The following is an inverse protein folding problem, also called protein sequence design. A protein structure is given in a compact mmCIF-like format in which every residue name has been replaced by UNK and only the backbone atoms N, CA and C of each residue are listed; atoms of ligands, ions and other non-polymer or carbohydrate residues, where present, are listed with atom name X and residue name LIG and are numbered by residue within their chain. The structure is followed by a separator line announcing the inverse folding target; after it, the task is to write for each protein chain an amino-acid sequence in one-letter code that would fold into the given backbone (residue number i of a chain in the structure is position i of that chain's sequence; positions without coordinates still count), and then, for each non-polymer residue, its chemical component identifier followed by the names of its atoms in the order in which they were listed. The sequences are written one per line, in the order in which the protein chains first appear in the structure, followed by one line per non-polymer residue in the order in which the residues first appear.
data_IF_153493696592
#
_entry.id   IF_153493696592
#
_cell.length_a   1.000
_cell.length_b   1.000
_cell.length_c   1.000
_cell.angle_alpha   90.00
_cell.angle_beta   90.00
_cell.angle_gamma   90.00
#
_symmetry.space_group_name_H-M   'P 1'
#
loop_
_entity.id
_entity.type
_entity.pdbx_description
1 polymer ?
#
# COMPACT_ATOMS: atom_id res chain seq x y z
N UNK A 1 8.10 10.80 -4.49
CA UNK A 1 8.50 9.99 -2.94
C UNK A 1 9.62 8.68 -3.46
N UNK A 2 10.50 8.89 -2.64
CA UNK A 2 11.32 7.75 -2.97
C UNK A 2 11.11 6.42 -2.04
N UNK A 3 11.79 5.62 -2.11
CA UNK A 3 11.73 4.24 -1.28
C UNK A 3 12.59 4.95 0.02
N UNK A 4 11.56 5.34 0.96
CA UNK A 4 11.75 5.20 2.63
C UNK A 4 11.63 4.59 3.44
N UNK A 5 11.58 4.51 5.01
CA UNK A 5 12.23 3.88 5.45
C UNK A 5 10.39 3.06 6.16
N UNK A 6 9.63 3.88 5.41
CA UNK A 6 8.05 3.07 5.59
C UNK A 6 8.42 1.89 4.41
N UNK A 7 8.28 2.79 2.89
CA UNK A 7 7.81 1.84 1.80
C UNK A 7 9.05 0.44 2.41
N UNK A 8 10.20 0.88 2.23
CA UNK A 8 11.35 0.01 2.09
C UNK A 8 10.86 -1.47 3.31
N UNK A 9 10.22 -1.13 4.82
CA UNK A 9 10.00 -1.93 5.47
C UNK A 9 8.47 -2.61 5.42
N UNK A 10 8.12 -2.43 4.13
CA UNK A 10 6.50 -2.89 3.73
C UNK A 10 7.51 -3.94 2.50
N UNK A 11 8.39 -3.66 1.29
CA UNK A 11 8.46 -4.17 0.93
C UNK A 11 9.47 -5.33 1.29
N UNK A 12 10.19 -5.08 2.71
CA UNK A 12 10.56 -6.39 3.47
C UNK A 12 9.91 -7.61 3.53
N UNK A 13 8.23 -7.09 4.43
CA UNK A 13 6.98 -7.76 4.70
C UNK A 13 6.44 -8.79 3.01
N UNK A 14 6.84 -7.91 2.39
CA UNK A 14 6.40 -8.38 0.84
C UNK A 14 7.31 -9.34 0.51
N UNK A 15 9.02 -9.28 0.51
CA UNK A 15 9.43 -10.25 0.27
C UNK A 15 9.63 -11.53 1.12
N UNK A 16 9.64 -11.10 2.60
CA UNK A 16 8.53 -12.58 3.74
C UNK A 16 7.71 -13.38 2.83
N UNK A 17 6.51 -12.24 2.57
CA UNK A 17 5.22 -13.19 2.52
C UNK A 17 5.39 -13.98 0.86
N UNK A 18 6.54 -13.33 -0.18
CA UNK A 18 6.45 -14.06 -1.20
C UNK A 18 7.57 -15.14 -0.96
N UNK A 19 8.58 -15.18 -0.03
CA UNK A 19 9.31 -16.22 0.50
C UNK A 19 10.09 -17.23 -0.58
N UNK A 20 10.03 -16.70 -1.97
CA UNK A 20 10.84 -17.15 -2.98
C UNK A 20 11.33 -15.86 -3.65
N UNK A 21 12.42 -16.44 -4.80
CA UNK A 21 12.92 -15.59 -6.21
C UNK A 21 11.61 -14.77 -6.64
N UNK A 22 11.25 -13.66 -6.27
CA UNK A 22 10.19 -12.73 -7.32
C UNK A 22 10.91 -11.84 -7.76
N UNK A 23 9.65 -11.85 -8.99
CA UNK A 23 9.82 -10.61 -9.88
C UNK A 23 9.22 -9.67 -8.98
N UNK A 24 9.93 -8.38 -9.43
CA UNK A 24 9.17 -6.87 -9.28
C UNK A 24 9.13 -5.88 -10.29
N UNK A 25 8.54 -5.28 -10.12
CA UNK A 25 7.93 -3.61 -11.51
C UNK A 25 7.57 -2.77 -10.34
N UNK A 26 8.70 -1.59 -10.80
CA UNK A 26 8.20 -0.31 -9.79
C UNK A 26 7.52 0.37 -10.34
N UNK A 27 7.07 1.32 -10.47
CA UNK A 27 6.04 2.49 -10.58
C UNK A 27 7.06 3.41 -10.58
N UNK A 28 7.10 4.21 -11.73
CA UNK A 28 8.69 5.10 -11.20
C UNK A 28 9.95 4.67 -10.81
N UNK A 29 10.91 5.13 -11.20
CA UNK A 29 12.22 5.16 -11.28
C UNK A 29 12.73 5.24 -9.57
N UNK A 30 12.49 5.24 -8.89
CA UNK A 30 12.77 5.49 -7.27
C UNK A 30 14.01 5.31 -6.58
N UNK A 31 14.17 6.37 -5.79
CA UNK A 31 15.44 6.61 -5.51
C UNK A 31 15.22 5.65 -3.77
N UNK A 32 16.38 5.55 -3.62
CA UNK A 32 16.42 4.70 -2.17
C UNK A 32 16.56 6.29 -1.09
N UNK A 33 15.58 6.68 -0.20
CA UNK A 33 16.12 7.94 0.57
C UNK A 33 15.85 6.88 2.44
N UNK A 34 17.33 6.43 2.28
CA UNK A 34 17.83 5.09 3.57
C UNK A 34 18.94 5.79 4.05
N UNK A 35 19.27 5.49 5.45
CA UNK A 35 20.33 5.67 5.93
C UNK A 35 21.37 4.40 6.57
N UNK A 36 22.41 4.64 6.03
CA UNK A 36 23.20 3.41 6.44
C UNK A 36 22.82 2.67 8.04
N UNK A 37 22.55 3.78 8.66
CA UNK A 37 22.35 3.07 9.98
C UNK A 37 20.39 2.68 10.40
N UNK A 38 19.96 3.14 9.30
CA UNK A 38 18.78 2.13 8.95
C UNK A 38 18.34 0.78 8.38
N UNK A 39 19.48 0.77 7.03
CA UNK A 39 19.55 -0.16 6.53
C UNK A 39 20.52 -0.77 7.56
N UNK A 40 21.37 -1.06 8.21
CA UNK A 40 22.33 -1.89 9.21
C UNK A 40 21.03 -2.20 9.88
N UNK A 41 20.05 -1.47 10.88
CA UNK A 41 19.13 -1.83 11.98
C UNK A 41 18.11 -2.75 10.94
N UNK A 42 17.76 -2.43 9.61
CA UNK A 42 16.60 -3.30 9.26
C UNK A 42 16.72 -4.66 8.57
N UNK A 43 18.33 -4.42 8.25
CA UNK A 43 19.28 -5.82 8.05
C UNK A 43 19.14 -7.35 9.24
N UNK A 44 19.05 -6.78 10.60
CA UNK A 44 19.11 -7.17 11.42
C UNK A 44 17.85 -8.08 12.05
N UNK A 45 16.82 -7.54 11.05
CA UNK A 45 15.18 -8.12 11.35
C UNK A 45 15.38 -9.20 10.12
N UNK A 46 16.12 -9.30 9.28
CA UNK A 46 15.88 -10.30 8.20
C UNK A 46 16.19 -11.77 8.87
N UNK A 47 15.65 -12.76 8.59
CA UNK A 47 15.48 -14.27 8.85
C UNK A 47 16.24 -14.76 7.98
N UNK A 48 16.50 -14.62 6.86
CA UNK A 48 17.69 -15.24 6.40
C UNK A 48 18.91 -14.56 5.79
N UNK A 49 19.99 -15.19 6.39
CA UNK A 49 21.60 -14.72 6.53
C UNK A 49 22.06 -14.52 5.09
N UNK A 50 21.43 -14.47 3.89
CA UNK A 50 21.65 -14.26 2.54
C UNK A 50 21.62 -12.77 2.85
N UNK A 51 19.69 -12.25 2.78
CA UNK A 51 19.46 -11.15 2.59
C UNK A 51 20.35 -10.30 3.93
N UNK A 52 20.35 -10.56 4.89
CA UNK A 52 20.87 -9.78 6.16
C UNK A 52 22.91 -8.96 5.51
N UNK A 53 23.16 -10.41 4.70
CA UNK A 53 24.96 -9.60 4.51
C UNK A 53 24.62 -8.75 3.47
N UNK A 54 23.44 -8.89 2.13
CA UNK A 54 23.44 -8.02 1.06
C UNK A 54 23.21 -7.00 1.69
N UNK A 55 22.10 -6.63 2.14
CA UNK A 55 21.87 -5.20 3.41
C UNK A 55 22.82 -4.68 3.68
N UNK A 56 23.73 -5.31 4.52
CA UNK A 56 24.37 -4.64 5.17
C UNK A 56 25.85 -4.39 4.04
N UNK A 57 25.82 -4.85 3.33
CA UNK A 57 27.02 -4.47 1.96
C UNK A 57 26.35 -3.41 1.46
N UNK A 58 25.21 -3.35 1.29
CA UNK A 58 24.55 -2.51 0.60
C UNK A 58 24.63 -1.15 1.98
N UNK A 59 24.08 -0.90 2.79
CA UNK A 59 24.69 0.07 3.64
C UNK A 59 26.43 0.39 4.05
N UNK A 60 27.07 -0.09 3.64
CA UNK A 60 28.98 0.33 3.54
C UNK A 60 29.26 1.64 2.03
N UNK A 61 27.83 1.15 1.62
CA UNK A 61 28.23 2.03 0.22
C UNK A 61 27.26 3.20 -0.01
N UNK A 62 27.42 4.30 1.25
CA UNK A 62 27.02 5.58 1.49
C UNK A 62 26.55 6.33 0.52
N UNK A 63 27.54 6.78 -0.20
CA UNK A 63 28.06 8.10 -1.06
C UNK A 63 27.37 8.41 -2.49
N UNK A 64 26.09 7.32 -2.88
CA UNK A 64 24.92 6.81 -3.85
C UNK A 64 24.35 6.49 -3.84
N UNK A 65 23.44 6.46 -2.05
CA UNK A 65 22.31 5.60 -2.05
C UNK A 65 21.25 5.71 -3.09
N UNK A 66 20.68 6.96 -3.70
CA UNK A 66 19.92 7.55 -4.72
C UNK A 66 19.25 6.55 -6.03
N UNK A 67 20.47 6.10 -6.60
CA UNK A 67 19.81 4.82 -7.62
C UNK A 67 20.04 3.85 -7.63
N UNK A 68 19.99 3.08 -6.01
CA UNK A 68 20.00 1.81 -5.85
C UNK A 68 18.84 0.83 -5.69
N UNK A 69 17.84 1.49 -6.05
CA UNK A 69 16.34 0.41 -5.88
C UNK A 69 16.76 -0.83 -6.51
N UNK A 70 17.46 -1.13 -7.82
CA UNK A 70 17.78 -2.79 -7.92
C UNK A 70 18.24 -3.36 -6.90
N UNK A 71 19.58 -2.60 -6.23
CA UNK A 71 20.64 -3.62 -5.27
C UNK A 71 19.43 -3.46 -4.09
N UNK A 72 18.32 -2.86 -4.05
CA UNK A 72 18.04 -2.83 -2.57
C UNK A 72 16.42 -4.56 -3.19
N UNK A 73 15.80 -4.36 -3.77
CA UNK A 73 15.45 -5.10 -4.37
C UNK A 73 16.10 -7.02 -4.38
N UNK A 74 17.05 -6.63 -4.65
CA UNK A 74 17.85 -8.05 -4.86
C UNK A 74 18.24 -8.47 -3.73
N UNK A 75 18.81 -7.42 -2.92
CA UNK A 75 19.16 -7.77 -0.95
C UNK A 75 17.87 -8.42 -0.78
N UNK A 76 16.50 -8.33 -1.23
CA UNK A 76 15.61 -9.23 -0.94
C UNK A 76 15.23 -10.51 -1.18
N UNK A 77 16.02 -10.93 -2.23
CA UNK A 77 15.65 -11.79 -3.34
C UNK A 77 15.27 -11.60 -4.01
N UNK A 78 14.58 -10.45 -4.61
CA UNK A 78 14.03 -10.12 -5.97
C UNK A 78 14.78 -9.71 -6.70
N UNK A 79 15.62 -11.01 -7.72
CA UNK A 79 16.60 -10.53 -8.46
C UNK A 79 16.64 -10.09 -10.06
N UNK A 80 14.64 -10.07 -10.18
CA UNK A 80 14.38 -9.97 -11.52
C UNK A 80 13.83 -8.57 -10.92
N UNK A 81 14.25 -6.97 -11.44
CA UNK A 81 13.54 -6.08 -11.38
C UNK A 81 13.19 -5.73 -12.48
N UNK A 82 12.45 -4.21 -12.31
CA UNK A 82 12.00 -3.83 -14.21
C UNK A 82 11.32 -2.36 -13.44
N UNK A 83 11.69 -1.54 -14.37
CA UNK A 83 10.71 -0.17 -13.72
C UNK A 83 10.05 0.16 -14.45
N UNK A 84 8.97 1.21 -14.36
CA UNK A 84 7.87 1.78 -15.48
C UNK A 84 8.30 3.55 -15.25
N UNK A 85 8.75 4.25 -16.01
CA UNK A 85 8.95 5.92 -15.81
C UNK A 85 9.42 6.15 -17.00
N UNK A 86 8.24 7.47 -17.24
CA UNK A 86 7.74 8.33 -18.39
C UNK A 86 9.23 8.57 -19.32
N UNK A 87 10.02 8.85 -18.09
CA UNK A 87 11.28 9.59 -19.10
C UNK A 87 12.18 8.71 -19.41
N UNK A 88 12.14 7.47 -18.66
CA UNK A 88 13.27 6.70 -19.04
C UNK A 88 14.20 6.94 -18.64
N UNK A 89 14.34 6.95 -17.75
CA UNK A 89 15.79 6.95 -16.82
C UNK A 89 15.93 6.14 -16.03
N UNK A 90 17.31 5.57 -15.56
CA UNK A 90 18.00 4.50 -15.22
C UNK A 90 17.33 3.15 -15.75
N UNK A 91 16.96 2.61 -16.76
CA UNK A 91 16.71 1.79 -17.67
C UNK A 91 15.19 1.43 -17.42
N UNK A 92 14.47 2.46 -17.28
CA UNK A 92 13.34 2.21 -16.83
C UNK A 92 12.18 2.22 -18.15
N UNK A 93 11.31 1.19 -18.31
CA UNK A 93 10.51 0.79 -19.46
C UNK A 93 9.36 2.75 -19.82
N UNK A 94 9.90 3.79 -20.78
CA UNK A 94 9.04 4.92 -20.58
C UNK A 94 7.65 4.70 -21.17
N UNK A 95 6.85 4.04 -20.32
CA UNK A 95 5.75 3.74 -20.40
C UNK A 95 4.57 5.07 -19.97
N UNK A 96 3.56 5.37 -20.48
CA UNK A 96 2.65 6.37 -19.78
C UNK A 96 1.54 5.56 -19.14
N UNK A 97 1.21 5.30 -17.81
CA UNK A 97 0.46 4.63 -17.09
C UNK A 97 -0.80 5.57 -17.18
N UNK A 98 -1.08 6.60 -17.47
CA UNK A 98 -2.48 6.96 -17.96
C UNK A 98 -2.93 6.22 -18.89
N UNK A 99 -2.43 5.55 -19.97
CA UNK A 99 -2.68 4.11 -20.80
C UNK A 99 -2.97 2.78 -20.13
N UNK A 100 -3.50 2.04 -20.97
CA UNK A 100 -3.50 0.91 -20.80
C UNK A 100 -2.71 0.42 -21.61
N UNK A 101 -1.55 -0.23 -21.30
CA UNK A 101 -0.52 -0.55 -21.34
C UNK A 101 -0.11 -1.57 -21.98
N UNK A 102 -0.85 -2.71 -22.35
CA UNK A 102 -1.18 -3.67 -22.73
C UNK A 102 -1.46 -3.39 -24.23
N UNK A 103 -2.65 -2.54 -24.52
CA UNK A 103 -2.93 -2.11 -25.50
C UNK A 103 -1.70 -1.08 -26.60
N UNK A 104 -1.07 -0.37 -25.43
CA UNK A 104 -0.77 0.66 -26.34
C UNK A 104 1.13 0.03 -26.20
N UNK A 105 1.21 -0.59 -25.61
CA UNK A 105 2.81 -1.29 -26.10
C UNK A 105 2.65 -2.54 -26.20
N UNK A 106 1.76 -2.91 -25.97
CA UNK A 106 1.75 -4.40 -25.89
C UNK A 106 2.60 -5.17 -24.87
N UNK A 107 2.62 -5.14 -23.65
CA UNK A 107 3.09 -4.94 -22.52
C UNK A 107 2.05 -5.74 -21.98
N UNK A 108 2.18 -7.16 -21.85
CA UNK A 108 1.57 -8.33 -20.94
C UNK A 108 2.36 -8.97 -20.34
N UNK A 109 3.90 -8.68 -19.65
CA UNK A 109 4.56 -8.89 -18.55
C UNK A 109 3.89 -9.23 -16.97
N UNK A 110 3.77 -10.35 -16.60
CA UNK A 110 3.55 -9.98 -15.05
C UNK A 110 4.02 -10.56 -13.79
N UNK A 111 4.29 -9.72 -12.81
CA UNK A 111 5.28 -9.95 -11.81
C UNK A 111 4.85 -10.34 -10.34
N UNK A 112 6.01 -10.75 -9.51
CA UNK A 112 5.24 -11.22 -8.55
C UNK A 112 4.99 -9.81 -7.11
N UNK A 113 5.44 -9.05 -7.42
CA UNK A 113 5.77 -7.66 -6.79
C UNK A 113 5.16 -6.41 -7.62
N UNK A 114 3.93 -5.79 -7.59
CA UNK A 114 3.67 -4.53 -8.03
C UNK A 114 4.23 -3.33 -6.79
N UNK A 115 4.95 -2.40 -7.25
CA UNK A 115 5.51 -1.27 -6.06
C UNK A 115 4.88 -0.07 -6.43
N UNK A 116 4.07 0.76 -5.99
CA UNK A 116 3.66 2.42 -6.70
C UNK A 116 4.13 3.05 -4.55
N UNK A 117 5.24 3.29 -4.84
CA UNK A 117 5.98 4.02 -4.14
C UNK A 117 5.94 5.77 -4.38
N UNK A 118 4.85 6.41 -4.73
CA UNK A 118 4.78 7.83 -5.05
C UNK A 118 4.57 7.98 -6.35
N UNK A 119 3.46 6.95 -6.96
CA UNK A 119 3.60 7.63 -8.89
C UNK A 119 1.92 8.03 -9.02
N UNK A 120 1.68 7.15 -8.39
CA UNK A 120 0.13 7.37 -9.06
C UNK A 120 -1.04 8.39 -8.76
N UNK A 121 -0.38 9.15 -7.39
CA UNK A 121 -0.98 10.68 -7.51
C UNK A 121 -0.26 11.53 -8.51
N UNK A 122 0.33 11.35 -9.40
CA UNK A 122 0.59 12.07 -10.58
C UNK A 122 -0.06 11.92 -12.11
N UNK A 123 -0.68 10.91 -11.61
CA UNK A 123 -1.59 10.39 -13.26
C UNK A 123 -3.24 10.75 -13.54
N UNK A 124 -3.22 11.42 -14.15
CA UNK A 124 -4.84 12.08 -13.94
C UNK A 124 -5.76 10.84 -13.99
N UNK A 125 -5.55 9.57 -14.80
CA UNK A 125 -6.51 8.57 -15.32
C UNK A 125 -6.31 7.32 -14.55
N UNK A 126 -6.75 7.45 -12.89
CA UNK A 126 -6.50 6.72 -12.09
C UNK A 126 -7.18 5.17 -12.18
N UNK A 127 -8.64 5.38 -13.06
CA UNK A 127 -9.32 3.86 -13.42
C UNK A 127 -7.66 2.94 -14.61
N UNK A 128 -7.13 3.29 -15.63
CA UNK A 128 -6.17 3.00 -16.44
C UNK A 128 -5.09 2.47 -15.64
N UNK A 129 -4.61 3.77 -14.49
CA UNK A 129 -3.10 3.49 -13.76
C UNK A 129 -3.33 1.72 -12.67
N UNK A 130 -4.49 1.54 -12.07
CA UNK A 130 -5.03 0.90 -11.30
C UNK A 130 -5.28 -0.47 -11.95
N UNK A 131 -5.96 -0.36 -13.12
CA UNK A 131 -6.65 -1.91 -14.37
C UNK A 131 -4.84 -1.91 -14.58
N UNK A 132 -4.22 -1.23 -15.10
CA UNK A 132 -2.49 -2.02 -14.90
C UNK A 132 -1.83 -2.41 -14.13
N UNK A 133 -1.75 -1.73 -13.02
CA UNK A 133 -1.27 -2.47 -12.18
C UNK A 133 -2.11 -4.26 -11.20
N UNK A 134 -3.19 -3.82 -11.74
CA UNK A 134 -3.87 -5.27 -11.53
C UNK A 134 -3.75 -6.69 -12.39
N UNK A 135 -3.61 -5.67 -13.94
CA UNK A 135 -2.70 -6.63 -15.00
C UNK A 135 -1.50 -7.10 -15.06
N UNK A 136 -0.32 -6.60 -14.82
CA UNK A 136 0.53 -7.02 -14.06
C UNK A 136 0.78 -7.60 -12.74
N UNK A 137 -0.30 -7.69 -11.90
CA UNK A 137 0.69 -8.48 -10.81
C UNK A 137 -0.18 -9.91 -11.45
N UNK A 138 0.83 -10.80 -11.02
CA UNK A 138 0.12 -12.19 -11.27
C UNK A 138 -0.41 -12.38 -9.90
N UNK A 139 -1.59 -13.68 -9.97
CA UNK A 139 -2.72 -14.05 -9.05
C UNK A 139 -1.40 -15.11 -7.99
N UNK A 140 -2.01 -14.61 -7.28
CA UNK A 140 -0.92 -14.97 -5.81
C UNK A 140 0.16 -13.76 -5.25
N UNK A 141 0.63 -12.72 -6.34
CA UNK A 141 1.01 -11.58 -6.47
C UNK A 141 0.39 -10.83 -5.17
N UNK A 142 1.51 -9.40 -5.03
CA UNK A 142 1.30 -8.54 -4.20
C UNK A 142 1.14 -7.22 -4.96
N UNK A 143 0.58 -6.06 -4.39
CA UNK A 143 0.92 -4.73 -4.88
C UNK A 143 0.90 -3.81 -3.73
N UNK A 144 1.74 -3.30 -3.59
CA UNK A 144 2.32 -2.61 -2.48
C UNK A 144 1.96 -0.77 -2.96
N UNK A 145 1.20 -0.17 -1.99
CA UNK A 145 1.30 1.16 -2.43
C UNK A 145 1.75 1.75 -0.87
N UNK A 146 2.36 3.00 -0.93
CA UNK A 146 2.81 3.83 -0.17
C UNK A 146 2.70 5.00 -0.75
N UNK A 147 1.31 6.20 -0.70
CA UNK A 147 1.31 7.55 -1.69
C UNK A 147 0.17 8.43 -0.47
N UNK A 148 0.77 9.85 -0.88
CA UNK A 148 0.23 10.66 -0.32
C UNK A 148 -1.12 10.31 -0.08
N UNK A 149 -1.48 11.02 1.88
CA UNK A 149 -2.71 11.08 2.05
C UNK A 149 -2.71 12.34 2.99
N UNK A 150 -1.72 12.85 3.70
CA UNK A 150 -2.23 14.26 3.84
C UNK A 150 -0.74 15.82 4.31
N UNK A 151 -1.45 16.80 4.17
CA UNK A 151 0.11 17.47 3.76
C UNK A 151 1.02 17.76 2.73
N UNK A 152 0.62 16.83 1.58
CA UNK A 152 1.20 17.45 0.18
C UNK A 152 0.82 18.49 -0.64
N UNK A 153 0.67 19.55 0.09
CA UNK A 153 -0.12 20.29 -0.91
C UNK A 153 0.66 20.73 -2.29
N UNK A 154 0.48 20.53 -3.30
CA UNK A 154 0.88 21.21 -4.37
C UNK A 154 1.80 20.46 -4.75
N UNK A 155 1.65 18.78 -4.36
CA UNK A 155 2.96 17.74 -4.84
C UNK A 155 2.40 17.23 -5.77
N UNK A 156 0.85 16.64 -6.25
CA UNK A 156 0.24 15.94 -7.13
C UNK A 156 -0.92 16.27 -7.57
N UNK A 157 -1.41 15.47 -8.25
CA UNK A 157 -3.11 15.83 -8.18
C UNK A 157 -4.31 14.93 -7.46
N UNK A 158 -3.63 14.00 -7.00
CA UNK A 158 -4.06 13.22 -5.89
C UNK A 158 -3.56 12.82 -4.63
N UNK A 159 -4.98 13.10 -3.28
CA UNK A 159 -4.28 12.30 -1.87
C UNK A 159 -5.21 11.17 -1.92
N UNK A 160 -4.61 9.93 -1.83
CA UNK A 160 -5.77 8.83 -1.19
C UNK A 160 -5.86 8.69 0.00
N UNK A 161 -7.30 8.15 0.51
CA UNK A 161 -7.80 7.73 1.62
C UNK A 161 -7.57 6.32 2.02
N UNK A 162 -7.08 6.00 2.86
CA UNK A 162 -7.61 4.24 3.66
C UNK A 162 -8.71 3.41 2.67
N UNK A 163 -9.79 4.36 2.68
CA UNK A 163 -11.38 4.19 1.86
C UNK A 163 -10.98 3.92 0.62
N UNK A 164 -10.20 4.27 0.22
CA UNK A 164 -9.84 3.90 -1.48
C UNK A 164 -9.32 2.25 -1.90
N UNK A 165 -8.12 2.20 -0.99
CA UNK A 165 -7.81 0.92 -0.81
C UNK A 165 -8.24 -0.19 -0.01
N UNK A 166 -9.12 0.04 1.01
CA UNK A 166 -10.59 -1.21 1.56
C UNK A 166 -11.09 -1.28 0.14
N UNK A 167 -11.73 -0.20 -0.53
CA UNK A 167 -12.88 -0.16 -1.46
C UNK A 167 -12.30 -1.09 -3.03
N UNK A 168 -11.11 -0.38 -3.53
CA UNK A 168 -10.52 -1.09 -4.12
C UNK A 168 -10.50 -2.80 -4.34
N UNK A 169 -9.60 -3.07 -3.05
CA UNK A 169 -9.53 -4.66 -2.69
C UNK A 169 -11.32 -5.59 -2.48
N UNK A 170 -11.91 -4.67 -1.65
CA UNK A 170 -13.23 -5.23 -2.02
C UNK A 170 -13.98 -5.05 -3.45
N UNK A 171 -13.73 -4.46 -4.43
CA UNK A 171 -13.81 -4.60 -5.48
C UNK A 171 -13.00 -5.64 -6.76
N UNK A 172 -12.23 -6.09 -5.99
CA UNK A 172 -11.85 -6.87 -7.17
C UNK A 172 -11.45 -8.21 -6.43
N UNK A 173 -12.15 -8.49 -5.05
CA UNK A 173 -11.73 -9.77 -4.25
C UNK A 173 -10.40 -9.69 -3.93
N UNK A 174 -9.58 -8.42 -3.68
CA UNK A 174 -7.85 -8.51 -2.97
C UNK A 174 -7.83 -8.39 -1.20
N UNK A 175 -7.03 -9.69 -1.05
CA UNK A 175 -6.83 -10.05 0.14
C UNK A 175 -6.14 -8.70 1.01
N UNK A 176 -6.80 -8.09 1.40
CA UNK A 176 -6.11 -7.18 2.26
C UNK A 176 -5.12 -7.06 3.71
N UNK A 177 -3.57 -7.32 3.06
CA UNK A 177 -3.55 -7.69 3.88
C UNK A 177 -2.27 -6.88 5.21
N UNK A 178 -2.65 -5.35 5.01
CA UNK A 178 -1.92 -4.35 5.26
C UNK A 178 -2.55 -3.19 5.00
N UNK A 179 -3.19 -2.36 5.42
CA UNK A 179 -3.67 -0.81 5.55
C UNK A 179 -3.37 -0.07 7.17
N UNK A 180 -2.34 1.05 6.41
CA UNK A 180 -2.41 2.38 7.51
C UNK A 180 -1.93 3.53 7.23
N UNK A 181 -1.85 4.47 8.04
CA UNK A 181 -0.64 5.51 7.96
C UNK A 181 0.23 5.89 8.71
N UNK A 182 1.54 6.17 7.81
CA UNK A 182 2.69 6.15 8.49
C UNK A 182 3.27 7.47 8.04
N UNK A 183 4.46 7.90 8.54
CA UNK A 183 5.67 8.47 8.14
C UNK A 183 6.64 8.28 7.28
N UNK A 184 7.50 9.01 6.53
CA UNK A 184 8.62 8.35 5.74
C UNK A 184 9.97 7.77 6.61
N UNK A 185 10.16 8.25 7.83
CA UNK A 185 10.94 7.74 8.45
C UNK A 185 10.29 6.35 9.30
N UNK A 186 9.47 5.58 9.41
CA UNK A 186 9.12 4.08 9.27
C UNK A 186 8.19 3.88 10.47
N UNK A 187 7.61 5.35 10.87
CA UNK A 187 6.57 5.24 12.28
C UNK A 187 5.07 5.40 11.60
N UNK A 188 4.37 3.88 12.11
CA UNK A 188 2.99 4.12 10.97
C UNK A 188 2.04 3.33 12.35
N UNK A 189 0.81 3.85 11.84
CA UNK A 189 -0.40 2.93 12.48
C UNK A 189 -1.48 2.58 11.52
N UNK A 190 -1.42 1.18 11.65
CA UNK A 190 -1.53 0.05 11.02
C UNK A 190 -3.15 0.00 11.26
N UNK A 191 -4.49 0.17 10.53
CA UNK A 191 -5.48 -0.16 10.98
C UNK A 191 -6.16 -1.56 10.24
N UNK A 192 -6.06 -1.68 9.41
CA UNK A 192 -5.70 -3.44 9.23
C UNK A 192 -4.29 -4.63 8.89
N UNK A 193 -4.51 -5.39 9.20
CA UNK A 193 -3.29 -6.23 9.40
C UNK A 193 -3.90 -7.86 9.28
N UNK A 194 -3.69 -8.64 8.47
CA UNK A 194 -4.56 -10.28 8.38
C UNK A 194 -2.99 -11.28 8.37
N UNK A 195 -3.24 -12.59 8.83
CA UNK A 195 -2.66 -13.55 8.45
C UNK A 195 -3.09 -13.79 7.16
N UNK A 196 -2.17 -14.15 6.28
CA UNK A 196 -1.97 -14.68 5.13
C UNK A 196 -3.24 -15.69 4.63
N UNK A 197 -3.64 -16.65 5.72
CA UNK A 197 -4.50 -17.65 5.40
C UNK A 197 -5.96 -17.13 5.87
N UNK A 198 -6.10 -16.11 6.11
CA UNK A 198 -7.63 -15.88 6.57
C UNK A 198 -8.40 -15.09 5.61
N UNK A 199 -9.67 -15.13 5.11
CA UNK A 199 -10.71 -14.50 3.98
C UNK A 199 -11.05 -13.14 5.02
N UNK A 200 -11.01 -11.88 4.39
CA UNK A 200 -11.63 -10.76 4.95
C UNK A 200 -13.12 -11.03 5.42
N UNK A 201 -13.32 -10.78 6.20
CA UNK A 201 -14.69 -10.83 7.10
C UNK A 201 -14.68 -8.92 7.50
N UNK A 202 -15.99 -8.42 6.86
CA UNK A 202 -16.23 -7.19 7.04
C UNK A 202 -15.94 -6.24 8.62
N UNK A 203 -15.03 -6.77 9.52
CA UNK A 203 -14.85 -6.54 10.25
C UNK A 203 -13.55 -5.82 10.89
N UNK A 204 -13.33 -4.33 10.54
CA UNK A 204 -12.62 -3.58 10.87
C UNK A 204 -12.55 -2.82 11.93
N UNK A 205 -11.30 -3.30 12.95
CA UNK A 205 -11.52 -2.26 13.97
C UNK A 205 -9.86 -3.19 14.97
N UNK A 206 -9.21 -2.08 15.27
CA UNK A 206 -8.08 -1.85 16.05
C UNK A 206 -7.13 -1.76 15.43
N UNK A 207 -6.88 -0.13 15.47
CA UNK A 207 -5.27 0.46 15.17
C UNK A 207 -4.37 0.18 16.09
N UNK A 208 -3.27 -0.58 16.22
CA UNK A 208 -2.21 -0.18 17.03
C UNK A 208 -1.69 0.30 16.27
N UNK A 209 -0.66 1.25 17.08
CA UNK A 209 0.65 2.08 16.96
C UNK A 209 1.65 0.91 17.05
N UNK A 210 2.37 0.54 16.21
CA UNK A 210 3.41 0.02 15.56
C UNK A 210 4.67 0.86 15.03
N UNK A 211 5.76 0.57 15.99
CA UNK A 211 7.05 0.72 14.83
C UNK A 211 6.99 -0.04 13.66
N UNK A 212 7.16 0.36 13.10
CA UNK A 212 6.72 -1.16 11.85
C UNK A 212 7.72 -1.89 11.81
N UNK A 213 9.34 -1.69 12.18
CA UNK A 213 9.86 -2.50 12.56
C UNK A 213 9.73 -3.59 13.24
N UNK A 214 8.28 -3.11 14.69
CA UNK A 214 7.94 -4.62 15.27
C UNK A 214 6.81 -5.14 14.32
N UNK A 215 6.39 -4.79 13.22
CA UNK A 215 5.45 -5.39 12.49
C UNK A 215 6.35 -6.68 12.18
N UNK A 216 7.64 -6.54 11.61
CA UNK A 216 8.54 -7.40 10.57
C UNK A 216 8.95 -8.96 12.16
N UNK A 217 8.72 -8.06 12.91
CA UNK A 217 9.11 -9.21 14.81
C UNK A 217 8.13 -10.00 15.38
N UNK A 218 6.76 -9.94 14.83
CA UNK A 218 5.75 -10.74 15.63
C UNK A 218 4.95 -11.56 14.32
N UNK A 219 4.83 -13.09 14.57
CA UNK A 219 4.16 -14.12 13.96
C UNK A 219 2.82 -14.23 14.39
N UNK A 220 1.94 -13.20 15.08
CA UNK A 220 0.80 -13.18 15.40
C UNK A 220 0.28 -12.03 15.91
N UNK A 221 -0.38 -10.89 15.49
CA UNK A 221 -1.22 -10.02 15.46
C UNK A 221 -2.48 -10.25 15.70
N UNK A 222 -2.76 -10.26 17.11
CA UNK A 222 -4.58 -10.18 16.99
C UNK A 222 -5.21 -9.28 16.42
N UNK A 223 -6.15 -9.14 15.80
CA UNK A 223 -7.03 -8.15 15.50
C UNK A 223 -7.71 -7.11 16.36
N UNK A 224 -6.93 -5.74 16.33
CA UNK A 224 -7.53 -5.13 16.45
C UNK A 224 -8.50 -3.84 15.84
N UNK A 225 -9.44 -4.40 15.09
CA UNK A 225 -10.42 -4.21 13.96
C UNK A 225 -11.58 -3.87 14.97
N UNK A 226 -12.12 -3.98 15.83
CA UNK A 226 -13.74 -3.77 16.69
C UNK A 226 -13.86 -2.19 16.94
N UNK A 227 -12.87 -1.33 16.63
CA UNK A 227 -12.91 -0.26 17.00
C UNK A 227 -13.35 0.59 16.23
N UNK A 228 -12.91 0.51 15.12
CA UNK A 228 -13.26 1.57 13.77
C UNK A 228 -14.81 0.86 13.67
N UNK A 229 -15.56 -0.14 13.60
CA UNK A 229 -17.03 -1.06 13.50
C UNK A 229 -17.72 -0.07 14.28
N UNK A 230 -17.78 0.24 15.37
CA UNK A 230 -18.37 0.93 16.65
C UNK A 230 -18.78 2.27 15.80
N UNK A 231 -18.05 3.04 15.95
CA UNK A 231 -17.82 4.25 15.18
C UNK A 231 -18.75 4.62 13.88
N UNK A 232 -18.47 3.95 13.05
CA UNK A 232 -18.70 3.94 11.86
C UNK A 232 -20.50 3.48 11.65
N UNK A 233 -20.62 2.22 12.13
CA UNK A 233 -22.21 1.86 12.02
C UNK A 233 -22.97 2.15 13.20
N UNK A 234 -23.00 3.08 14.03
CA UNK A 234 -23.43 3.26 15.22
C UNK A 234 -23.71 4.98 15.26
N UNK A 235 -24.13 5.95 14.07
CA UNK A 235 -25.00 7.27 14.05
C UNK A 235 -26.65 6.95 15.19
N UNK A 236 -26.13 7.17 16.30
CA UNK A 236 -27.52 7.34 17.33
C UNK A 236 -27.86 6.60 18.20
N UNK A 237 -26.96 6.32 19.17
CA UNK A 237 -27.06 6.22 20.58
C UNK A 237 -26.33 6.40 21.57
N UNK A 238 -26.17 6.64 22.31
CA UNK A 238 -25.36 7.09 23.23
C UNK A 238 -25.24 5.76 24.61
N UNK A 239 -24.13 5.18 24.43
CA UNK A 239 -23.31 4.11 24.57
C UNK A 239 -22.75 4.61 25.95
N UNK A 240 -22.37 4.89 27.06
CA UNK A 240 -21.66 4.82 27.70
C UNK A 240 -20.13 3.87 27.60
N UNK A 241 -19.22 4.55 27.32
CA UNK A 241 -17.85 3.08 27.17
C UNK A 241 -17.49 3.36 28.29
N UNK A 242 -17.16 1.45 28.24
CA UNK A 242 -16.29 1.46 29.79
C UNK A 242 -15.12 2.06 29.71
N UNK A 243 -14.22 1.97 30.90
CA UNK A 243 -13.03 2.70 31.34
C UNK A 243 -11.82 2.20 30.54
N UNK A 244 -11.89 0.90 30.07
CA UNK A 244 -10.92 0.28 29.10
C UNK A 244 -10.94 0.98 27.52
N UNK A 245 -12.47 0.90 27.04
CA UNK A 245 -12.41 1.63 25.67
C UNK A 245 -12.31 2.92 25.86
N UNK A 246 -12.48 3.68 26.57
CA UNK A 246 -11.87 5.60 26.76
C UNK A 246 -10.14 5.07 26.94
N UNK A 247 -9.53 4.28 27.68
CA UNK A 247 -8.25 4.52 27.80
C UNK A 247 -7.58 4.00 26.46
N UNK A 248 -8.11 2.92 25.68
CA UNK A 248 -8.11 3.51 24.23
C UNK A 248 -8.32 4.02 23.23
N UNK A 249 -9.44 4.67 23.18
CA UNK A 249 -9.24 5.76 22.74
C UNK A 249 -8.35 7.33 22.99
N UNK A 250 -8.28 6.90 24.06
CA UNK A 250 -7.29 8.53 24.52
C UNK A 250 -5.92 7.53 24.11
N UNK A 251 -5.44 6.66 24.02
CA UNK A 251 -4.26 6.31 23.80
C UNK A 251 -3.74 6.28 22.08
N UNK A 252 -5.15 6.20 21.73
CA UNK A 252 -5.16 6.35 20.05
C UNK A 252 -5.20 8.21 19.67
N UNK A 253 -6.37 8.44 20.54
CA UNK A 253 -6.13 9.92 19.92
C UNK A 253 -4.41 10.47 20.37
N UNK A 254 -4.32 10.32 21.08
CA UNK A 254 -2.50 10.67 21.37
C UNK A 254 -1.91 10.05 20.67
N UNK A 255 -1.41 9.08 20.15
CA UNK A 255 -0.77 8.55 18.89
C UNK A 255 -0.79 9.28 17.57
N UNK A 256 -2.38 9.15 17.36
CA UNK A 256 -2.49 9.70 16.50
C UNK A 256 -2.20 11.52 16.49
N UNK A 257 -2.45 12.04 17.50
CA UNK A 257 -2.06 13.46 17.89
C UNK A 257 -0.18 13.33 17.24
N UNK A 258 0.30 13.00 17.70
CA UNK A 258 2.14 12.00 17.87
C UNK A 258 2.34 12.15 16.42
N UNK A 259 2.15 11.87 15.64
CA UNK A 259 1.56 11.18 14.19
C UNK A 259 1.36 12.99 13.29
N UNK A 260 0.15 13.40 13.61
CA UNK A 260 -0.61 14.48 13.18
C UNK A 260 0.07 15.61 13.42
N UNK A 261 1.50 16.03 14.40
CA UNK A 261 1.92 16.91 13.88
C UNK A 261 2.05 17.61 12.80
N UNK A 262 1.18 18.57 12.75
CA UNK A 262 0.36 19.40 11.64
C UNK A 262 1.89 20.26 10.33
N UNK A 263 2.42 19.74 10.58
CA UNK A 263 4.14 19.76 9.78
C UNK A 263 4.53 18.40 9.37
N UNK A 264 4.46 17.28 9.33
CA UNK A 264 4.52 15.99 8.98
C UNK A 264 4.01 15.77 7.75
N UNK A 265 4.42 15.09 6.56
CA UNK A 265 3.35 14.59 5.45
C UNK A 265 3.09 12.84 5.75
N UNK A 266 1.65 12.47 5.28
CA UNK A 266 1.10 11.35 5.76
C UNK A 266 1.32 10.70 4.65
N UNK A 267 1.91 9.67 4.76
CA UNK A 267 1.85 8.64 3.49
C UNK A 267 0.45 7.48 3.95
N UNK A 268 -0.50 6.81 3.39
CA UNK A 268 -1.24 6.15 3.31
C UNK A 268 -0.29 4.79 2.50
N UNK A 269 -0.63 4.08 2.97
CA UNK A 269 -0.24 2.30 2.47
C UNK A 269 -1.14 1.19 2.56
N UNK A 270 -1.23 0.22 1.38
CA UNK A 270 -1.89 -0.74 1.94
C UNK A 270 -0.99 -1.60 0.85
N UNK A 271 -1.37 -3.01 1.22
CA UNK A 271 0.06 -4.17 0.69
C UNK A 271 -1.46 -5.37 0.48
N UNK A 272 -1.61 -5.30 -0.95
CA UNK A 272 -2.59 -6.31 -1.33
C UNK A 272 -2.59 -7.65 -1.92
N UNK A 273 -3.13 -9.09 -1.91
CA UNK A 273 -2.64 -9.74 -2.32
C UNK A 273 -4.21 -10.12 -3.92
N UNK A 274 -3.43 -10.47 -5.16
CA UNK A 274 -4.80 -10.44 -6.17
C UNK A 274 -5.02 -11.93 -5.57
N UNK A 275 -5.86 -12.45 -5.47
CA UNK A 275 -6.41 -13.73 -5.31
C UNK A 275 -6.84 -15.06 -6.55
N UNK A 276 -7.87 -13.79 -7.71
CA UNK A 276 -8.01 -14.29 -9.15
C UNK A 276 -7.87 -13.89 -10.55
N UNK A 277 -7.72 -14.10 -11.39
CA UNK A 277 -7.46 -13.62 -12.75
C UNK A 277 -8.60 -13.30 -13.77
N UNK A 278 -9.71 -12.39 -12.43
CA UNK A 278 -10.78 -11.70 -13.22
C UNK A 278 -10.36 -10.44 -13.55
N UNK A 279 -11.28 -9.70 -14.64
CA UNK A 279 -11.49 -8.55 -14.73
C UNK A 279 -10.71 -7.47 -13.71
N UNK A 280 -9.98 -6.36 -14.06
CA UNK A 280 -10.39 -5.13 -12.68
C UNK A 280 -11.80 -4.45 -12.63
N UNK A 281 -12.02 -4.30 -11.65
CA UNK A 281 -13.55 -3.89 -11.13
C UNK A 281 -13.29 -2.63 -10.76
N UNK A 282 -13.94 -1.30 -11.39
CA UNK A 282 -14.02 0.18 -10.91
C UNK A 282 -14.39 -0.18 -9.10
N UNK A 283 -14.03 0.50 -8.45
CA UNK A 283 -14.36 0.62 -6.71
C UNK A 283 -15.46 1.63 -6.60
N UNK A 284 -16.36 0.69 -6.37
CA UNK A 284 -17.68 1.96 -5.24
C UNK A 284 -17.47 2.03 -4.03
N UNK A 285 -17.68 3.12 -3.68
CA UNK A 285 -17.63 3.39 -2.16
C UNK A 285 -18.56 2.93 -1.41
N UNK A 286 -18.39 2.04 -0.27
CA UNK A 286 -19.29 0.87 0.33
C UNK A 286 -20.83 1.23 0.65
N UNK A 287 -20.91 2.87 1.24
CA UNK A 287 -21.54 3.03 1.67
C UNK A 287 -22.91 3.12 0.42
N UNK A 288 -22.27 3.31 -0.94
CA UNK A 288 -23.33 3.37 -2.18
C UNK A 288 -23.72 2.28 -2.90
N UNK A 289 -22.79 0.97 -2.65
CA UNK A 289 -23.41 -0.05 -2.87
C UNK A 289 -24.87 -0.35 -3.13
N UNK A 290 -25.44 -0.14 -1.70
CA UNK A 290 -26.68 -0.42 -1.90
C UNK A 290 -28.13 0.31 -2.41
N UNK A 291 -27.12 1.29 -2.97
CA UNK A 291 -28.08 2.64 -3.79
C UNK A 291 -27.60 2.69 -5.17
N UNK A 292 -26.82 1.80 -5.45
CA UNK A 292 -26.86 2.28 -6.99
C UNK A 292 -28.09 1.42 -7.79
N UNK A 293 -28.76 2.24 -8.53
CA UNK A 293 -29.77 1.93 -9.32
C UNK A 293 -29.48 0.79 -10.29
N UNK A 294 -30.28 0.22 -10.52
CA UNK A 294 -30.62 -1.22 -11.59
C UNK A 294 -30.60 0.01 -13.11
N UNK A 295 -29.80 -0.78 -14.12
CA UNK A 295 -29.35 -0.19 -15.60
C UNK A 295 -30.78 0.20 -15.84
N UNK A 296 -32.05 -0.39 -16.07
CA UNK A 296 -33.31 -0.04 -16.56
C UNK A 296 -33.86 1.23 -15.78
N UNK A 297 -33.73 1.62 -14.48
CA UNK A 297 -34.13 2.92 -13.56
C UNK A 297 -33.32 3.54 -14.32
N UNK A 298 -31.78 3.68 -14.69
CA UNK A 298 -31.15 5.07 -14.83
C UNK A 298 -31.96 5.26 -16.34
N UNK A 299 -32.32 4.07 -17.21
CA UNK A 299 -32.64 4.89 -18.86
C UNK A 299 -34.10 5.08 -19.07
N UNK A 300 -35.06 4.68 -17.88
CA UNK A 300 -36.22 5.43 -17.88
C UNK A 300 -36.16 6.45 -17.28
N UNK A 301 -35.09 7.50 -16.27
CA UNK A 301 -34.96 8.61 -15.98
C UNK A 301 -34.16 9.17 -17.24
N UNK A 302 -33.10 8.66 -18.34
CA UNK A 302 -32.57 9.24 -19.40
C UNK A 302 -33.98 9.63 -20.13
N UNK A 303 -34.56 9.11 -20.45
CA UNK A 303 -35.96 8.80 -21.39
C UNK A 303 -37.00 9.81 -20.92
N UNK A 304 -37.61 10.31 -19.70
CA UNK A 304 -37.87 10.87 -19.49
C UNK A 304 -37.75 12.58 -19.35
N UNK A 305 -36.15 12.89 -19.19
CA UNK A 305 -35.36 14.24 -19.17
C UNK A 305 -34.90 14.61 -20.60
N UNK A 306 -35.63 14.07 -21.43
CA UNK A 306 -35.29 14.27 -23.03
C UNK A 306 -36.75 14.53 -23.50
#
# INVERSE_FOLDING_TARGET
MGINALSASLTGVAADILDRDASVVELGSQELDLTSDWLESFAKTRKQSRQLDALRALSGKTDSIGERAPEFYAALGMDQYSSIDINGQLNSLPFDLNNCIEERYAFTQRFDLVTNNGTTEHLFNQQAVFDNIHRMTTVGGLMLHAVPFLNYVNHCFFNYSPTFFYNLAVANDYTLLALGIGVKEGNAIVAAQRDVDAPIRRDMAQAEIVPLRLLLARPRFKSGLAYYRKRFLRSGKDHKLSDDERNERLAFGKALSDLMDIRRDLIVFALLRRENDDAFQTPFQDVYREDIAEPEAAQAYAIQSG
#
